data_IF_652903124121
#
_entry.id   IF_652903124121
#
_cell.length_a   1.000
_cell.length_b   1.000
_cell.length_c   1.000
_cell.angle_alpha   90.00
_cell.angle_beta   90.00
_cell.angle_gamma   90.00
#
_symmetry.space_group_name_H-M   'P 1'
#
loop_
_entity.id
_entity.type
_entity.pdbx_description
1 polymer ?
#
# COMPACT_ATOMS: atom_id res chain seq x y z
N UNK A 1 -43.45 -9.72 24.08
CA UNK A 1 -41.64 -9.49 24.17
C UNK A 1 -40.61 -9.66 23.14
N UNK A 2 -40.82 -10.29 21.75
CA UNK A 2 -39.96 -11.07 20.86
C UNK A 2 -39.38 -9.74 19.96
N UNK A 3 -40.05 -8.00 19.50
CA UNK A 3 -39.56 -6.99 18.97
C UNK A 3 -38.38 -6.42 19.38
N UNK A 4 -37.90 -6.17 20.79
CA UNK A 4 -36.91 -5.52 21.37
C UNK A 4 -35.75 -6.15 21.64
N UNK A 5 -35.87 -7.71 21.35
CA UNK A 5 -34.69 -8.19 21.42
C UNK A 5 -34.39 -8.83 20.02
N UNK A 6 -35.04 -9.24 19.04
CA UNK A 6 -34.68 -8.52 17.59
C UNK A 6 -33.84 -7.71 17.23
N UNK A 7 -34.19 -6.27 17.65
CA UNK A 7 -33.61 -5.52 17.53
C UNK A 7 -32.50 -5.34 18.14
N UNK A 8 -32.17 -5.35 19.33
CA UNK A 8 -30.63 -5.69 19.69
C UNK A 8 -30.01 -6.93 19.33
N UNK A 9 -30.53 -7.81 18.68
CA UNK A 9 -29.81 -8.61 18.23
C UNK A 9 -29.45 -8.47 16.41
N UNK A 10 -30.36 -8.00 15.75
CA UNK A 10 -29.31 -6.43 14.52
C UNK A 10 -28.85 -5.80 14.78
N UNK A 11 -28.71 -4.62 16.04
CA UNK A 11 -28.25 -4.04 16.13
C UNK A 11 -26.51 -4.45 16.15
N UNK A 12 -25.99 -5.15 17.15
CA UNK A 12 -24.98 -6.44 17.52
C UNK A 12 -24.65 -6.90 16.25
N UNK A 13 -24.96 -7.47 14.87
CA UNK A 13 -25.01 -8.06 13.99
C UNK A 13 -24.58 -7.03 12.84
N UNK A 14 -25.13 -6.49 13.27
CA UNK A 14 -24.64 -4.97 12.07
C UNK A 14 -23.22 -4.55 11.95
N UNK A 15 -22.77 -4.31 13.51
CA UNK A 15 -20.84 -4.62 13.59
C UNK A 15 -19.96 -5.64 13.52
N UNK A 16 -20.81 -6.76 12.79
CA UNK A 16 -19.97 -8.03 12.96
C UNK A 16 -19.66 -7.92 11.32
N UNK A 17 -18.58 -7.82 11.15
CA UNK A 17 -17.75 -7.77 9.91
C UNK A 17 -17.34 -9.11 9.33
N UNK A 18 -17.87 -9.83 8.26
CA UNK A 18 -17.37 -11.01 7.95
C UNK A 18 -16.10 -11.10 8.08
N UNK A 19 -15.67 -12.64 8.18
CA UNK A 19 -14.56 -12.59 8.22
C UNK A 19 -13.65 -12.39 6.81
N UNK A 20 -12.93 -10.99 6.75
CA UNK A 20 -12.48 -11.86 5.26
C UNK A 20 -11.83 -12.55 4.89
N UNK A 21 -12.74 -13.25 4.34
CA UNK A 21 -12.09 -14.77 3.63
C UNK A 21 -11.48 -14.20 2.47
N UNK A 22 -10.14 -14.22 2.28
CA UNK A 22 -9.28 -13.96 1.75
C UNK A 22 -9.84 -15.08 0.44
N UNK A 23 -10.12 -14.88 -0.87
CA UNK A 23 -10.41 -16.07 -1.30
C UNK A 23 -8.93 -15.95 -2.13
N UNK A 24 -8.27 -17.30 -1.39
CA UNK A 24 -7.00 -17.12 -1.30
C UNK A 24 -5.61 -17.55 -2.41
N UNK A 25 -5.87 -17.01 -3.96
CA UNK A 25 -5.48 -18.10 -4.70
C UNK A 25 -4.15 -17.10 -5.06
N UNK A 26 -3.96 -15.83 -4.51
CA UNK A 26 -3.08 -15.02 -4.37
C UNK A 26 -1.86 -15.50 -3.40
N UNK A 27 -2.79 -15.96 -2.29
CA UNK A 27 -1.66 -16.34 -0.81
C UNK A 27 -1.46 -17.83 -1.00
N UNK A 28 -2.16 -19.00 -1.64
CA UNK A 28 -1.51 -20.35 -1.68
C UNK A 28 -0.25 -19.71 -2.99
N UNK A 29 -0.51 -19.21 -4.10
CA UNK A 29 0.74 -18.60 -4.99
C UNK A 29 1.65 -18.20 -4.44
N UNK A 30 1.93 -17.45 -3.57
CA UNK A 30 2.73 -16.76 -3.02
C UNK A 30 3.39 -17.90 -2.07
N UNK A 31 2.35 -18.64 -1.05
CA UNK A 31 3.14 -19.89 -0.20
C UNK A 31 3.94 -20.53 -0.93
N UNK A 32 3.34 -21.00 -1.94
CA UNK A 32 3.96 -22.24 -2.98
C UNK A 32 5.21 -21.89 -3.17
N UNK A 33 5.21 -20.37 -4.21
CA UNK A 33 6.86 -20.14 -4.60
C UNK A 33 7.83 -19.54 -3.38
N UNK A 34 7.29 -19.01 -2.24
CA UNK A 34 8.17 -19.54 -0.89
C UNK A 34 8.87 -20.50 -0.52
N UNK A 35 7.69 -21.86 -0.54
CA UNK A 35 8.59 -23.09 0.02
C UNK A 35 9.46 -23.83 -0.91
N UNK A 36 8.76 -23.13 -2.84
CA UNK A 36 10.31 -24.19 -3.73
C UNK A 36 11.41 -23.20 -3.36
N UNK A 37 11.49 -21.83 -3.15
CA UNK A 37 12.41 -20.97 -3.16
C UNK A 37 13.24 -21.51 -1.84
N UNK A 38 12.35 -21.99 -0.61
CA UNK A 38 13.50 -22.39 -0.02
C UNK A 38 13.36 -24.15 0.18
N UNK A 39 13.16 -25.09 -0.11
CA UNK A 39 13.37 -26.41 -0.78
C UNK A 39 14.27 -26.04 -1.59
N UNK A 40 14.53 -25.47 -2.63
CA UNK A 40 15.72 -24.89 -3.61
C UNK A 40 16.90 -24.66 -2.64
N UNK A 41 16.94 -23.92 -1.57
CA UNK A 41 18.05 -23.14 -0.78
C UNK A 41 18.67 -24.04 -0.15
N UNK A 42 17.41 -25.03 0.12
CA UNK A 42 17.82 -26.24 1.28
C UNK A 42 18.81 -27.29 0.83
N UNK A 43 18.60 -27.26 -0.44
CA UNK A 43 19.30 -28.71 -1.22
C UNK A 43 20.34 -28.16 -2.20
N UNK A 44 20.64 -26.93 -1.55
CA UNK A 44 21.97 -26.15 -2.33
C UNK A 44 21.67 -26.11 -3.54
N UNK A 45 20.92 -26.24 -4.22
CA UNK A 45 20.59 -26.47 -5.91
C UNK A 45 20.25 -24.65 -5.82
N UNK A 46 20.52 -23.67 -5.32
CA UNK A 46 20.58 -22.32 -6.29
C UNK A 46 21.79 -22.44 -6.61
N UNK A 47 21.99 -22.41 -8.38
CA UNK A 47 23.49 -21.73 -8.62
C UNK A 47 23.97 -20.86 -7.91
N UNK A 48 24.64 -20.86 -7.35
CA UNK A 48 25.41 -19.77 -6.22
C UNK A 48 26.38 -18.85 -7.63
N UNK A 49 25.72 -18.17 -8.40
CA UNK A 49 25.56 -16.86 -9.21
C UNK A 49 25.99 -15.56 -8.13
N UNK A 50 26.70 -16.33 -7.00
CA UNK A 50 27.13 -15.05 -5.79
C UNK A 50 28.81 -14.95 -6.15
N UNK A 51 29.46 -15.55 -7.07
CA UNK A 51 30.26 -15.11 -7.98
C UNK A 51 29.96 -13.99 -9.27
N UNK A 52 29.85 -13.08 -8.28
CA UNK A 52 30.08 -12.07 -9.57
C UNK A 52 31.11 -12.42 -10.86
N UNK A 53 31.29 -12.27 -11.94
CA UNK A 53 32.17 -12.38 -12.76
C UNK A 53 32.78 -11.52 -12.66
N UNK A 54 33.75 -10.77 -11.92
CA UNK A 54 34.86 -10.16 -11.33
C UNK A 54 35.92 -11.29 -12.21
N UNK A 55 36.40 -10.29 -13.16
CA UNK A 55 37.81 -10.71 -14.20
C UNK A 55 39.06 -10.50 -13.96
N UNK A 56 39.00 -10.66 -12.11
CA UNK A 56 39.82 -10.80 -11.25
C UNK A 56 40.81 -11.63 -11.48
N UNK A 57 41.93 -11.49 -11.45
CA UNK A 57 43.31 -12.85 -11.38
C UNK A 57 42.52 -14.06 -10.30
N UNK A 58 42.78 -15.00 -9.73
CA UNK A 58 42.10 -15.69 -8.60
C UNK A 58 43.09 -15.40 -7.59
N UNK A 59 44.10 -15.06 -7.69
CA UNK A 59 45.04 -14.47 -6.52
C UNK A 59 44.15 -13.36 -5.37
N UNK A 60 43.64 -12.66 -6.37
CA UNK A 60 43.01 -10.94 -5.84
C UNK A 60 41.60 -11.65 -5.60
N UNK A 61 40.77 -12.67 -5.72
CA UNK A 61 39.97 -13.00 -5.39
C UNK A 61 39.45 -13.45 -3.59
N UNK A 62 38.54 -12.89 -3.11
CA UNK A 62 38.68 -12.95 -1.59
C UNK A 62 37.96 -14.27 -1.33
N UNK A 63 38.39 -15.08 -0.55
CA UNK A 63 37.80 -16.47 -0.09
C UNK A 63 36.27 -16.14 0.78
N UNK A 64 35.43 -16.75 0.25
CA UNK A 64 34.25 -16.62 1.02
C UNK A 64 34.20 -16.69 2.67
N UNK A 65 35.11 -17.40 3.16
CA UNK A 65 34.98 -17.79 4.18
C UNK A 65 35.96 -16.03 4.86
N UNK A 66 36.34 -15.36 4.32
CA UNK A 66 36.74 -14.27 4.80
C UNK A 66 35.60 -12.78 4.53
N UNK A 67 34.79 -13.28 3.31
CA UNK A 67 34.08 -12.55 3.30
C UNK A 67 32.57 -12.55 4.85
N UNK A 68 32.36 -13.48 4.82
CA UNK A 68 31.93 -14.31 6.22
C UNK A 68 32.40 -13.30 7.66
N UNK A 69 33.74 -13.34 7.62
CA UNK A 69 34.70 -13.07 8.62
C UNK A 69 34.66 -11.10 9.17
N UNK A 70 34.33 -10.50 7.80
CA UNK A 70 34.44 -9.33 7.41
C UNK A 70 33.33 -8.52 7.68
N UNK A 71 32.02 -9.70 7.56
CA UNK A 71 30.58 -9.45 7.62
C UNK A 71 30.82 -9.46 9.09
N UNK A 72 31.17 -10.55 10.19
CA UNK A 72 31.07 -10.34 11.58
C UNK A 72 32.15 -9.20 11.95
N UNK A 73 33.12 -8.89 11.56
CA UNK A 73 33.39 -7.50 12.34
C UNK A 73 33.01 -6.23 11.44
N UNK A 74 31.97 -6.44 10.62
CA UNK A 74 31.31 -5.11 10.11
C UNK A 74 30.10 -4.90 11.07
N UNK A 75 30.07 -6.02 11.73
CA UNK A 75 28.72 -5.59 12.80
C UNK A 75 29.57 -5.45 14.28
N UNK A 76 30.87 -5.52 14.45
CA UNK A 76 31.56 -5.40 15.39
C UNK A 76 31.73 -3.50 15.49
N UNK A 77 30.70 -2.62 15.90
CA UNK A 77 30.74 -1.19 16.98
C UNK A 77 31.71 -0.65 15.63
N UNK A 78 31.06 -0.32 14.56
CA UNK A 78 30.85 1.62 14.04
C UNK A 78 30.44 2.06 15.53
N UNK A 79 31.64 2.41 15.94
CA UNK A 79 31.33 3.70 17.04
C UNK A 79 30.86 4.76 15.55
N UNK A 80 29.72 4.42 15.96
CA UNK A 80 28.74 6.05 15.94
C UNK A 80 28.75 6.90 16.49
N UNK A 81 29.37 7.98 16.60
CA UNK A 81 29.84 9.00 16.87
C UNK A 81 28.86 9.87 17.74
N UNK A 82 29.12 9.60 19.40
CA UNK A 82 28.09 9.89 20.07
C UNK A 82 26.73 10.79 19.28
N UNK A 83 26.00 10.06 19.01
CA UNK A 83 24.55 10.41 18.39
C UNK A 83 23.59 11.21 19.72
N UNK A 84 24.00 12.20 19.47
CA UNK A 84 23.08 13.00 20.72
C UNK A 84 21.62 12.89 20.91
N UNK A 85 21.40 11.94 21.41
CA UNK A 85 19.87 11.34 21.28
C UNK A 85 18.76 12.30 21.95
N UNK A 86 19.49 13.70 22.02
CA UNK A 86 18.26 14.95 22.10
C UNK A 86 17.88 15.42 20.68
N UNK A 87 18.93 15.58 19.86
CA UNK A 87 19.04 15.77 18.46
C UNK A 87 18.27 15.15 17.36
N UNK A 88 18.33 13.30 17.79
CA UNK A 88 17.29 12.12 16.92
C UNK A 88 16.43 12.69 17.19
N UNK A 89 16.12 12.69 18.63
CA UNK A 89 14.52 12.92 19.07
C UNK A 89 13.99 14.43 18.09
N UNK A 90 14.63 15.23 18.42
CA UNK A 90 13.49 16.47 17.92
C UNK A 90 13.61 15.78 15.80
N UNK A 91 14.74 15.53 15.60
CA UNK A 91 14.50 15.12 13.94
C UNK A 91 13.36 14.01 13.90
N UNK A 92 13.21 13.35 14.42
CA UNK A 92 12.06 12.14 14.57
C UNK A 92 10.67 13.02 14.89
N UNK A 93 10.62 13.94 15.53
CA UNK A 93 8.98 14.59 15.82
C UNK A 93 8.71 15.82 14.56
N UNK A 94 10.53 16.14 14.14
CA UNK A 94 9.96 17.04 13.07
C UNK A 94 9.76 16.41 11.51
N UNK A 95 10.18 15.32 11.72
CA UNK A 95 9.14 14.23 10.52
C UNK A 95 8.49 13.77 10.77
N UNK A 96 7.68 13.43 11.68
CA UNK A 96 6.25 13.85 12.10
C UNK A 96 5.24 14.20 11.78
N UNK A 97 5.88 15.37 12.27
CA UNK A 97 4.97 16.59 11.80
C UNK A 97 5.01 16.99 10.56
N UNK A 98 5.76 16.94 9.82
CA UNK A 98 5.86 16.97 8.13
C UNK A 98 5.15 16.02 7.45
N UNK A 99 4.94 14.77 8.18
CA UNK A 99 4.17 13.72 7.63
C UNK A 99 2.73 14.15 8.16
N UNK A 100 2.48 14.91 9.01
CA UNK A 100 0.83 14.80 9.16
C UNK A 100 0.57 15.93 9.00
N UNK A 101 1.74 17.67 8.12
CA UNK A 101 0.79 18.30 7.54
C UNK A 101 0.85 17.62 5.88
N UNK A 102 1.28 17.25 5.50
CA UNK A 102 1.06 16.39 3.81
C UNK A 102 -0.14 15.42 3.87
N UNK A 103 -0.52 14.93 5.20
CA UNK A 103 -1.89 13.91 5.23
C UNK A 103 -3.10 15.17 5.41
N UNK A 104 -2.49 16.01 6.16
CA UNK A 104 -3.83 17.14 6.06
C UNK A 104 -4.24 17.77 4.61
N UNK A 105 -2.73 18.04 4.12
CA UNK A 105 -3.47 18.77 2.81
C UNK A 105 -3.55 18.09 1.64
N UNK A 106 -3.62 16.72 1.53
CA UNK A 106 -4.18 15.57 0.66
C UNK A 106 -5.28 14.96 0.79
N UNK A 107 -5.72 15.21 2.18
CA UNK A 107 -7.10 15.06 2.65
C UNK A 107 -8.15 16.57 2.16
N UNK A 108 -7.91 17.73 2.44
CA UNK A 108 -7.99 19.24 1.97
C UNK A 108 -8.48 18.79 0.03
N UNK A 109 -7.06 18.24 -0.45
CA UNK A 109 -7.45 18.07 -1.76
C UNK A 109 -8.31 17.39 -1.86
N UNK A 110 -8.69 16.03 -1.78
CA UNK A 110 -9.24 15.18 -2.16
C UNK A 110 -10.98 15.98 -1.71
N UNK A 111 -11.11 16.39 -0.16
CA UNK A 111 -12.45 17.02 0.35
C UNK A 111 -12.50 18.26 -1.30
N UNK A 112 -11.54 18.87 -1.70
CA UNK A 112 -12.00 19.66 -2.78
C UNK A 112 -12.72 19.38 -4.18
N UNK A 113 -11.70 18.25 -4.50
CA UNK A 113 -12.20 17.46 -5.85
C UNK A 113 -13.48 16.91 -5.86
N UNK A 114 -13.63 16.30 -4.32
CA UNK A 114 -15.02 16.05 -4.63
C UNK A 114 -16.24 16.66 -4.35
N UNK A 115 -15.78 17.73 -3.94
CA UNK A 115 -16.72 19.03 -4.25
C UNK A 115 -16.69 19.81 -5.22
N UNK A 116 -16.09 19.52 -6.17
CA UNK A 116 -16.12 19.93 -7.81
C UNK A 116 -16.43 18.82 -8.32
N UNK A 117 -16.19 18.19 -7.94
CA UNK A 117 -17.53 17.20 -8.93
C UNK A 117 -18.45 16.64 -8.64
N UNK A 118 -19.09 16.76 -7.51
CA UNK A 118 -20.28 17.66 -7.04
C UNK A 118 -21.41 18.35 -7.34
N UNK A 119 -20.73 19.62 -7.59
CA UNK A 119 -20.84 20.46 -8.42
C UNK A 119 -20.94 20.45 -10.02
N UNK A 120 -20.16 19.72 -10.35
CA UNK A 120 -20.01 19.41 -12.47
C UNK A 120 -21.07 18.36 -12.20
N UNK A 121 -21.43 17.04 -11.82
CA UNK A 121 -22.91 16.67 -11.65
C UNK A 121 -24.45 17.24 -11.45
N UNK A 122 -24.17 18.16 -10.48
CA UNK A 122 -25.12 19.16 -10.59
C UNK A 122 -25.55 19.92 -11.91
N UNK A 123 -24.18 20.41 -12.25
CA UNK A 123 -24.21 21.19 -13.96
C UNK A 123 -25.17 20.37 -14.61
N UNK A 124 -24.55 19.05 -15.19
CA UNK A 124 -25.13 17.62 -16.05
C UNK A 124 -26.56 17.31 -16.21
N UNK A 125 -27.29 17.00 -14.67
CA UNK A 125 -28.44 17.17 -14.20
C UNK A 125 -29.19 18.42 -14.85
N UNK A 126 -28.85 19.64 -14.79
CA UNK A 126 -29.70 21.07 -15.09
C UNK A 126 -29.29 21.17 -16.69
N UNK A 127 -28.30 20.56 -17.09
CA UNK A 127 -27.77 20.60 -18.82
C UNK A 127 -28.79 19.63 -19.54
N UNK A 128 -29.50 18.20 -18.88
CA UNK A 128 -29.95 17.24 -19.25
C UNK A 128 -31.27 17.19 -19.20
N UNK A 129 -31.62 17.81 -18.47
CA UNK A 129 -33.48 18.72 -17.90
C UNK A 129 -33.75 19.82 -19.02
N UNK A 130 -32.63 20.62 -19.48
CA UNK A 130 -32.66 21.77 -20.87
C UNK A 130 -32.90 20.93 -21.68
N UNK A 131 -32.42 20.21 -22.30
CA UNK A 131 -31.91 19.09 -23.43
C UNK A 131 -33.49 17.90 -23.69
N UNK A 132 -33.88 17.49 -22.74
CA UNK A 132 -35.12 17.12 -22.47
C UNK A 132 -36.54 17.48 -23.25
N UNK A 133 -36.37 18.90 -22.90
CA UNK A 133 -37.70 19.86 -22.77
C UNK A 133 -37.89 20.42 -24.30
N UNK A 134 -36.69 20.50 -25.00
CA UNK A 134 -37.02 20.67 -26.74
C UNK A 134 -37.36 19.92 -27.67
N UNK A 135 -37.80 18.68 -27.16
CA UNK A 135 -38.28 17.49 -28.46
C UNK A 135 -39.96 17.95 -28.40
N UNK A 136 -40.24 18.35 -27.81
CA UNK A 136 -42.26 18.23 -27.73
C UNK A 136 -43.03 19.10 -28.80
N UNK A 137 -42.40 20.55 -29.06
CA UNK A 137 -43.21 21.23 -29.88
C UNK A 137 -43.38 20.90 -31.75
N UNK A 138 -42.60 20.00 -32.40
CA UNK A 138 -42.43 19.29 -34.00
C UNK A 138 -43.98 18.58 -33.85
N UNK A 139 -44.81 18.93 -33.50
CA UNK A 139 -45.92 18.22 -34.48
C UNK A 139 -47.30 18.55 -34.21
N UNK A 140 -47.04 19.66 -34.80
CA UNK A 140 -48.50 20.14 -35.26
C UNK A 140 -48.54 21.47 -36.30
N UNK A 141 -48.52 21.23 -37.22
CA UNK A 141 -48.73 21.64 -38.64
C UNK A 141 -48.50 20.67 -39.98
N UNK A 142 -50.13 20.38 -40.17
CA UNK A 142 -50.40 19.56 -41.37
C UNK A 142 -52.30 19.74 -41.36
N UNK A 143 -52.36 20.78 -42.04
CA UNK A 143 -54.03 20.99 -41.95
C UNK A 143 -54.42 21.81 -43.16
#
# INVERSE_FOLDING_TARGET
MILPLLHQWTKANALFKPPVINQCRTIELKLTKLWHNAVETSLGKRENNSHIDCGCPREKKIPVLELEFIKAEGQGSMQMGSIDYSETKKQIANAKKREQIREREQKKKMKSEEAIQREEELCQDVYHFFDSSSDEQEATSDE
#
